data_IF_356162009764
#
_entry.id   IF_356162009764
#
_cell.length_a   1.000
_cell.length_b   1.000
_cell.length_c   1.000
_cell.angle_alpha   90.00
_cell.angle_beta   90.00
_cell.angle_gamma   90.00
#
_symmetry.space_group_name_H-M   'P 1'
#
loop_
_entity.id
_entity.type
_entity.pdbx_description
1 polymer ?
#
# COMPACT_ATOMS: atom_id res chain seq x y z
N UNK A 1 -13.55 4.78 -23.39
CA UNK A 1 -12.17 4.88 -22.70
C UNK A 1 -12.57 4.87 -20.98
N UNK A 2 -13.49 6.01 -20.99
CA UNK A 2 -13.90 6.29 -19.59
C UNK A 2 -14.81 5.43 -18.87
N UNK A 3 -15.37 4.48 -19.30
CA UNK A 3 -16.32 3.32 -18.99
C UNK A 3 -15.29 2.55 -18.46
N UNK A 4 -14.29 2.06 -18.52
CA UNK A 4 -12.93 1.02 -19.23
C UNK A 4 -12.78 1.50 -17.55
N UNK A 5 -12.05 2.76 -17.13
CA UNK A 5 -11.80 3.16 -16.32
C UNK A 5 -12.43 2.80 -14.80
N UNK A 6 -13.61 3.63 -15.19
CA UNK A 6 -14.51 3.65 -13.88
C UNK A 6 -14.70 2.13 -13.51
N UNK A 7 -14.98 1.07 -14.94
CA UNK A 7 -15.44 0.10 -14.23
C UNK A 7 -14.00 -0.73 -13.69
N UNK A 8 -12.73 -0.39 -13.59
CA UNK A 8 -11.66 -0.98 -13.29
C UNK A 8 -12.08 0.09 -11.63
N UNK A 9 -11.97 0.70 -11.46
CA UNK A 9 -11.79 1.76 -10.20
C UNK A 9 -13.04 0.71 -9.23
N UNK A 10 -14.31 0.68 -10.10
CA UNK A 10 -15.34 0.15 -9.05
C UNK A 10 -15.04 -1.60 -8.91
N UNK A 11 -14.53 -2.27 -9.75
CA UNK A 11 -14.14 -3.23 -9.20
C UNK A 11 -13.10 -3.47 -7.92
N UNK A 12 -12.11 -2.65 -7.88
CA UNK A 12 -11.20 -2.09 -7.34
C UNK A 12 -11.94 -2.05 -6.18
N UNK A 13 -12.72 -1.39 -5.85
CA UNK A 13 -13.54 -0.82 -4.59
C UNK A 13 -13.98 -1.83 -4.08
N UNK A 14 -14.78 -2.35 -4.36
CA UNK A 14 -15.57 -3.41 -4.33
C UNK A 14 -14.65 -4.60 -3.48
N UNK A 15 -13.89 -4.71 -4.26
CA UNK A 15 -12.97 -6.36 -3.85
C UNK A 15 -11.86 -6.13 -3.24
N UNK A 16 -11.14 -4.76 -3.03
CA UNK A 16 -9.97 -4.39 -1.88
C UNK A 16 -10.21 -3.21 -1.58
N UNK A 17 -10.11 -2.01 -1.58
CA UNK A 17 -10.53 -1.00 -1.00
C UNK A 17 -11.72 -0.62 -0.02
N UNK A 18 -13.15 -1.28 0.18
CA UNK A 18 -13.75 -0.94 0.98
C UNK A 18 -13.99 -2.08 1.87
N UNK A 19 -13.54 -3.39 1.73
CA UNK A 19 -13.51 -4.68 2.91
C UNK A 19 -12.37 -3.94 3.46
N UNK A 20 -10.90 -3.39 3.19
CA UNK A 20 -10.08 -3.06 3.69
C UNK A 20 -10.11 -1.73 4.68
N UNK A 21 -10.56 -0.86 4.34
CA UNK A 21 -11.39 0.05 5.34
C UNK A 21 -12.43 0.15 5.98
N UNK A 22 -13.26 -1.17 6.27
CA UNK A 22 -13.91 -2.17 6.95
C UNK A 22 -13.25 -2.71 8.04
N UNK A 23 -12.53 -2.96 7.56
CA UNK A 23 -11.18 -4.05 8.68
C UNK A 23 -11.05 -3.01 9.60
N UNK A 24 -10.09 -1.85 8.52
CA UNK A 24 -9.33 -0.81 9.87
C UNK A 24 -9.87 0.01 10.60
N UNK A 25 -11.54 0.67 10.22
CA UNK A 25 -12.57 0.44 10.86
C UNK A 25 -12.78 -0.11 11.77
N UNK A 26 -13.01 -1.29 11.72
CA UNK A 26 -13.30 -2.28 13.50
C UNK A 26 -12.68 -2.36 13.97
N UNK A 27 -11.19 -3.02 13.32
CA UNK A 27 -10.00 -2.55 14.23
C UNK A 27 -9.57 -1.30 14.96
N UNK A 28 -9.65 -0.24 14.58
CA UNK A 28 -9.71 0.99 15.02
C UNK A 28 -10.90 1.33 16.43
N UNK A 29 -11.74 0.72 16.08
CA UNK A 29 -12.96 1.14 16.89
C UNK A 29 -12.58 0.10 18.22
N UNK A 30 -12.54 -1.55 17.99
CA UNK A 30 -12.11 -2.53 18.66
C UNK A 30 -11.48 -1.40 20.00
N UNK A 31 -10.03 -1.30 19.33
CA UNK A 31 -8.85 -0.67 19.89
C UNK A 31 -9.04 0.62 21.21
N UNK A 32 -10.14 1.33 20.46
CA UNK A 32 -10.38 2.74 21.14
C UNK A 32 -11.43 1.85 22.34
N UNK A 33 -12.24 0.84 22.28
CA UNK A 33 -12.66 -0.08 23.21
C UNK A 33 -12.14 -0.61 24.18
N UNK A 34 -10.82 -1.01 23.85
CA UNK A 34 -10.47 -2.19 24.91
C UNK A 34 -9.93 -1.35 26.04
N UNK A 35 -10.45 -0.58 26.63
CA UNK A 35 -9.24 0.05 27.81
C UNK A 35 -9.60 -0.41 29.16
N UNK A 36 -10.04 -1.35 29.53
CA UNK A 36 -10.60 -1.88 30.48
C UNK A 36 -9.59 -2.46 31.63
N UNK A 37 -8.71 -3.04 31.01
CA UNK A 37 -7.34 -3.92 31.73
C UNK A 37 -6.06 -3.46 31.60
N UNK A 38 -6.19 -2.23 31.15
CA UNK A 38 -4.11 -1.54 31.06
C UNK A 38 -3.70 -2.23 30.28
N UNK A 39 -4.55 -2.78 29.24
CA UNK A 39 -3.10 -2.99 27.81
C UNK A 39 -2.86 -2.01 27.56
N UNK A 40 -2.10 -2.32 26.51
CA UNK A 40 -1.74 -1.22 25.41
C UNK A 40 -3.02 -1.47 24.32
N UNK A 41 -3.49 0.21 23.89
CA UNK A 41 -4.50 0.31 22.93
C UNK A 41 -3.76 -0.17 21.96
N UNK A 42 -4.68 -1.08 21.06
CA UNK A 42 -3.78 -1.39 19.75
C UNK A 42 -3.49 0.05 18.61
N UNK A 43 -3.23 -0.01 17.65
CA UNK A 43 -3.09 1.29 16.78
C UNK A 43 -3.23 0.43 15.40
N UNK A 44 -3.88 1.61 14.57
CA UNK A 44 -4.28 0.97 13.41
C UNK A 44 -3.49 2.03 12.27
N UNK A 45 -2.71 1.53 11.58
CA UNK A 45 -1.96 2.04 10.82
C UNK A 45 -2.67 1.93 8.87
N UNK A 46 -2.92 3.38 8.34
CA UNK A 46 -3.11 2.72 6.84
C UNK A 46 -2.83 3.53 5.98
N UNK A 47 -2.11 2.91 5.16
CA UNK A 47 -1.23 3.28 4.24
C UNK A 47 -1.67 3.02 2.52
N UNK A 48 -1.74 4.10 1.97
CA UNK A 48 -2.25 3.86 -0.12
C UNK A 48 -0.93 3.35 -0.59
N UNK A 49 -0.64 3.06 -1.50
CA UNK A 49 0.60 3.25 -2.13
C UNK A 49 0.40 3.75 -3.96
N UNK A 50 1.08 4.59 -4.25
CA UNK A 50 1.04 5.40 -5.35
C UNK A 50 1.92 5.84 -5.92
N UNK A 51 2.53 4.62 -6.34
CA UNK A 51 3.57 5.36 -7.00
C UNK A 51 3.82 3.87 -8.48
N UNK A 52 4.53 4.03 -9.58
CA UNK A 52 4.37 3.68 -11.06
C UNK A 52 6.03 3.72 -11.24
N UNK A 53 7.00 2.10 -11.12
CA UNK A 53 8.05 2.43 -11.61
C UNK A 53 8.06 2.62 -13.31
N UNK A 54 9.44 2.95 -13.41
CA UNK A 54 10.07 3.19 -14.80
C UNK A 54 9.77 2.51 -15.99
N UNK A 55 9.94 1.21 -15.44
CA UNK A 55 10.15 -0.18 -16.47
C UNK A 55 9.11 -0.74 -16.62
N UNK A 56 8.06 -0.87 -17.42
CA UNK A 56 6.81 -1.70 -17.31
C UNK A 56 6.58 -2.92 -18.06
N UNK A 57 6.30 -3.86 -17.75
CA UNK A 57 5.58 -5.32 -18.35
C UNK A 57 4.73 -5.22 -18.49
N UNK A 58 3.79 -3.90 -18.33
CA UNK A 58 1.84 -3.89 -19.02
C UNK A 58 1.88 -2.42 -19.97
N UNK A 59 1.57 -2.73 -20.87
CA UNK A 59 1.62 -1.73 -22.45
C UNK A 59 0.41 -0.87 -21.70
N UNK A 60 1.01 0.45 -21.39
CA UNK A 60 -0.24 1.43 -21.10
C UNK A 60 -0.58 1.66 -22.44
N UNK A 61 -1.34 1.12 -23.30
CA UNK A 61 -1.65 1.38 -24.65
C UNK A 61 -2.93 2.21 -24.69
N UNK A 62 -2.87 3.51 -23.88
CA UNK A 62 -4.14 4.71 -23.99
C UNK A 62 -3.07 5.65 -23.33
N UNK A 63 -3.35 6.72 -24.42
CA UNK A 63 -1.79 7.74 -24.13
C UNK A 63 -2.85 8.51 -23.28
N UNK A 64 -3.08 8.50 -22.18
CA UNK A 64 -3.58 9.12 -20.73
C UNK A 64 -3.03 8.47 -19.52
N UNK A 65 -2.07 8.74 -18.86
CA UNK A 65 -1.31 7.89 -17.84
C UNK A 65 -2.34 7.80 -16.91
N UNK A 66 -2.51 6.31 -16.68
CA UNK A 66 -3.12 5.64 -16.24
C UNK A 66 -2.50 6.74 -14.56
N UNK A 67 -3.53 7.30 -13.60
CA UNK A 67 -3.17 7.18 -12.09
C UNK A 67 -3.33 6.70 -11.40
N UNK A 68 -2.31 5.87 -10.66
CA UNK A 68 -2.33 5.15 -9.63
C UNK A 68 -1.79 3.56 -9.79
N UNK A 69 -1.16 3.31 -8.83
CA UNK A 69 -0.32 1.79 -9.04
C UNK A 69 -1.69 0.42 -9.30
N UNK A 70 -0.89 -0.12 -9.77
CA UNK A 70 -1.62 -1.78 -9.88
C UNK A 70 -1.38 -2.51 -8.68
N UNK A 71 -2.29 -3.60 -8.34
CA UNK A 71 -1.83 -4.47 -7.15
C UNK A 71 -0.45 -5.26 -7.19
N UNK A 72 0.34 -5.52 -6.83
CA UNK A 72 1.50 -6.00 -6.59
C UNK A 72 2.45 -5.22 -6.34
N UNK A 73 2.32 -4.26 -7.22
CA UNK A 73 3.76 -3.30 -7.22
C UNK A 73 4.67 -2.77 -6.66
N UNK A 74 3.80 -2.68 -5.38
CA UNK A 74 4.33 -2.39 -3.55
C UNK A 74 5.38 -3.52 -3.23
N UNK A 75 5.37 -4.75 -3.85
CA UNK A 75 5.68 -5.73 -3.22
C UNK A 75 7.54 -5.55 -3.61
N UNK A 76 7.96 -5.31 -4.46
CA UNK A 76 9.13 -4.90 -5.25
C UNK A 76 9.80 -3.72 -3.96
N UNK A 77 9.21 -2.93 -3.67
CA UNK A 77 9.64 -1.92 -2.95
C UNK A 77 9.60 -2.49 -1.37
N UNK A 78 8.82 -2.93 -0.25
CA UNK A 78 8.64 -4.00 0.29
C UNK A 78 9.91 -4.86 0.63
N UNK A 79 9.94 -5.75 -0.19
CA UNK A 79 11.20 -5.97 0.10
C UNK A 79 12.42 -6.22 -0.78
N UNK A 80 12.51 -4.48 -0.71
CA UNK A 80 14.05 -3.96 -0.93
C UNK A 80 14.87 -3.93 -2.38
N UNK A 81 13.98 -4.56 -3.46
CA UNK A 81 14.49 -4.94 -4.71
C UNK A 81 15.27 -3.82 -4.93
N UNK A 82 14.51 -2.25 -5.03
CA UNK A 82 15.23 -1.34 -5.58
C UNK A 82 16.89 -1.32 -5.22
N UNK A 83 17.20 -1.23 -4.10
CA UNK A 83 17.98 -1.33 -3.04
C UNK A 83 18.99 -2.18 -3.40
N UNK A 84 18.82 -3.73 -4.09
CA UNK A 84 19.89 -4.68 -4.85
C UNK A 84 20.28 -4.46 -6.08
N UNK A 85 19.12 -3.68 -6.71
CA UNK A 85 19.45 -3.52 -8.50
C UNK A 85 18.06 -4.26 -9.08
N UNK A 86 17.80 -4.78 -8.12
CA UNK A 86 16.65 -6.19 -8.83
C UNK A 86 17.46 -7.12 -8.70
N UNK A 87 16.46 -8.25 -9.06
CA UNK A 87 16.99 -9.92 -9.01
C UNK A 87 16.87 -10.14 -9.94
N UNK A 88 17.70 -11.88 -10.20
CA UNK A 88 17.72 -12.42 -11.57
C UNK A 88 16.48 -13.12 -12.32
N UNK A 89 15.38 -13.28 -11.07
CA UNK A 89 14.01 -13.06 -11.77
C UNK A 89 13.05 -12.04 -11.33
N UNK A 90 13.73 -10.94 -11.18
CA UNK A 90 12.61 -9.97 -11.12
C UNK A 90 13.77 -8.71 -11.70
N UNK A 91 14.47 -8.81 -12.93
CA UNK A 91 15.48 -7.93 -13.30
C UNK A 91 14.55 -6.23 -13.63
N UNK A 92 14.61 -5.29 -13.30
CA UNK A 92 14.02 -4.18 -12.77
C UNK A 92 15.17 -2.88 -13.07
N UNK A 93 15.21 -2.18 -14.27
CA UNK A 93 15.60 -0.70 -13.85
C UNK A 93 15.30 0.17 -12.89
N UNK A 94 15.82 -0.19 -11.55
CA UNK A 94 15.08 1.29 -10.44
C UNK A 94 15.85 2.53 -10.31
N UNK A 95 15.02 3.44 -10.79
CA UNK A 95 15.26 5.22 -10.71
C UNK A 95 16.23 5.24 -9.13
N UNK A 96 16.39 6.22 -8.63
CA UNK A 96 17.21 7.18 -7.65
C UNK A 96 15.41 7.10 -6.88
N UNK A 97 14.66 7.50 -7.51
CA UNK A 97 13.14 7.58 -6.70
C UNK A 97 12.75 6.84 -6.07
N UNK A 98 13.12 5.45 -6.92
CA UNK A 98 12.65 4.12 -6.29
C UNK A 98 13.50 3.50 -5.32
N UNK A 99 14.32 3.98 -4.58
CA UNK A 99 15.86 3.45 -3.85
C UNK A 99 15.27 4.36 -2.51
N UNK A 100 14.81 5.37 -2.69
CA UNK A 100 14.22 6.40 -1.87
C UNK A 100 12.81 6.05 -0.89
N UNK A 101 12.14 5.82 -2.02
CA UNK A 101 10.13 4.96 -1.65
C UNK A 101 10.97 3.51 -0.91
N UNK A 102 11.36 2.71 -1.64
CA UNK A 102 11.85 1.39 -0.64
C UNK A 102 12.55 1.35 0.46
N UNK A 103 13.53 2.24 0.39
CA UNK A 103 14.09 2.81 2.12
C UNK A 103 12.66 3.37 2.79
N UNK A 104 12.01 4.22 2.54
CA UNK A 104 10.76 4.66 3.07
C UNK A 104 10.33 3.41 3.63
N UNK A 105 9.41 2.17 2.73
CA UNK A 105 8.47 1.43 3.13
C UNK A 105 9.46 0.50 4.50
N UNK A 106 10.67 -0.01 4.15
CA UNK A 106 10.84 -0.76 5.14
C UNK A 106 11.53 -0.42 5.92
N UNK A 107 11.92 1.09 6.13
CA UNK A 107 11.94 1.33 7.74
C UNK A 107 10.63 1.75 8.07
N UNK A 108 9.49 1.73 7.46
CA UNK A 108 8.09 1.93 8.38
C UNK A 108 7.78 0.57 9.27
N UNK A 109 7.66 -0.47 7.81
CA UNK A 109 7.98 -1.55 8.17
C UNK A 109 8.44 -2.41 9.27
N UNK A 110 9.83 -1.85 9.22
CA UNK A 110 10.54 -2.61 10.25
C UNK A 110 10.85 -1.99 11.89
N UNK A 111 10.32 -0.79 11.50
CA UNK A 111 10.05 0.19 12.93
C UNK A 111 8.51 -0.31 13.47
N UNK A 112 7.59 -1.01 12.74
CA UNK A 112 6.30 -1.16 13.20
C UNK A 112 6.58 -2.99 13.53
N UNK A 113 7.29 -3.53 13.03
CA UNK A 113 7.28 -5.29 13.12
C UNK A 113 8.37 -4.96 14.53
N UNK A 114 9.24 -4.32 14.81
CA UNK A 114 10.25 -4.15 16.17
C UNK A 114 9.16 -3.63 17.56
N UNK A 115 8.38 -2.58 17.13
CA UNK A 115 7.54 -1.46 18.52
C UNK A 115 6.28 -0.98 18.14
N UNK A 116 5.69 -1.84 17.22
CA UNK A 116 4.13 -1.76 16.34
C UNK A 116 3.90 -0.02 16.29
N UNK A 117 5.18 0.65 16.37
CA UNK A 117 4.77 2.18 15.55
C UNK A 117 5.82 2.43 14.50
N UNK A 118 5.51 3.20 13.21
CA UNK A 118 6.16 3.07 12.17
C UNK A 118 6.90 4.23 12.69
N UNK A 119 7.04 5.25 13.11
CA UNK A 119 7.80 6.60 13.17
C UNK A 119 8.57 6.62 13.83
N UNK A 120 9.98 5.55 14.71
CA UNK A 120 10.53 5.43 15.62
C UNK A 120 12.19 5.68 14.64
N UNK A 121 12.65 7.28 15.02
CA UNK A 121 13.95 7.30 14.20
C UNK A 121 14.50 6.12 15.44
N UNK A 122 15.73 5.20 14.70
CA UNK A 122 16.64 4.73 15.37
C UNK A 122 17.58 5.92 15.83
N UNK A 123 17.56 6.00 17.23
CA UNK A 123 18.33 7.02 18.36
C UNK A 123 19.83 5.54 18.08
N UNK A 124 21.06 6.43 18.15
CA UNK A 124 22.08 6.33 17.43
C UNK A 124 22.67 5.59 18.87
N UNK A 125 21.60 4.98 19.94
CA UNK A 125 22.28 4.95 21.24
C UNK A 125 21.72 4.08 22.13
N UNK A 126 20.90 2.73 21.46
CA UNK A 126 21.10 1.78 22.16
C UNK A 126 20.91 0.83 21.31
N UNK A 127 22.18 0.11 22.06
CA UNK A 127 21.94 -1.57 21.87
C UNK A 127 22.77 -1.90 20.56
N UNK A 128 23.84 -2.10 20.34
CA UNK A 128 24.47 -3.27 19.66
C UNK A 128 25.23 -3.67 20.58
N UNK A 129 24.45 -4.92 21.32
CA UNK A 129 25.62 -6.02 21.74
C UNK A 129 26.57 -6.88 21.12
N UNK A 130 28.08 -6.29 21.53
CA UNK A 130 29.11 -6.88 20.80
C UNK A 130 29.33 -8.15 21.22
N UNK A 131 28.68 -8.80 20.44
CA UNK A 131 28.87 -10.28 19.78
C UNK A 131 30.10 -10.26 19.39
N UNK A 132 31.17 -10.99 19.96
CA UNK A 132 32.43 -11.34 19.90
C UNK A 132 32.01 -12.63 19.52
N UNK A 133 32.15 -12.86 18.49
CA UNK A 133 32.15 -14.64 17.77
C UNK A 133 32.62 -14.68 16.75
N UNK A 134 34.50 -14.97 16.72
CA UNK A 134 35.28 -14.91 15.37
C UNK A 134 35.17 -14.79 14.35
N UNK A 135 36.26 -14.07 14.02
CA UNK A 135 36.33 -13.60 12.24
C UNK A 135 36.26 -14.94 11.55
N UNK A 136 35.74 -14.30 10.24
CA UNK A 136 35.83 -14.75 8.87
C UNK A 136 36.05 -13.45 8.06
N UNK A 137 37.18 -13.16 7.79
CA UNK A 137 37.76 -12.35 6.70
C UNK A 137 36.83 -12.76 5.59
N UNK A 138 35.55 -11.65 5.10
CA UNK A 138 35.62 -11.48 3.88
C UNK A 138 36.22 -10.50 3.18
N UNK A 139 36.57 -10.89 1.87
CA UNK A 139 37.81 -10.34 1.34
C UNK A 139 37.30 -9.01 0.51
N UNK A 140 37.47 -7.84 1.21
CA UNK A 140 36.91 -6.57 0.47
C UNK A 140 37.37 -6.84 -0.88
N UNK A 141 37.36 -7.41 -2.01
CA UNK A 141 37.87 -7.21 -3.19
C UNK A 141 36.53 -7.80 -4.20
N UNK A 142 35.41 -7.61 -3.50
CA UNK A 142 33.90 -7.53 -4.32
C UNK A 142 33.14 -7.08 -4.79
N UNK A 143 33.23 -5.74 -4.67
CA UNK A 143 32.36 -4.48 -4.88
C UNK A 143 32.99 -3.41 -6.04
N UNK A 144 33.63 -4.28 -7.02
CA UNK A 144 33.94 -3.57 -8.27
C UNK A 144 33.41 -4.44 -9.31
N UNK A 145 32.03 -4.29 -9.83
CA UNK A 145 31.58 -3.88 -11.35
C UNK A 145 30.22 -3.85 -11.42
N UNK A 146 29.38 -2.91 -11.19
CA UNK A 146 28.33 -2.90 -12.03
C UNK A 146 28.33 -1.32 -12.67
N UNK A 147 28.57 -0.68 -13.62
CA UNK A 147 27.88 0.06 -14.43
C UNK A 147 28.10 1.70 -14.22
N UNK A 148 29.08 2.42 -14.85
CA UNK A 148 29.41 3.91 -14.94
C UNK A 148 28.40 3.94 -16.22
N UNK A 149 28.12 5.31 -16.67
CA UNK A 149 27.61 5.94 -17.39
C UNK A 149 25.93 6.42 -17.42
N UNK A 150 26.11 7.83 -17.29
CA UNK A 150 26.98 8.98 -17.85
C UNK A 150 26.77 10.24 -17.08
N UNK A 151 27.19 11.34 -17.57
CA UNK A 151 26.79 12.54 -16.61
C UNK A 151 25.98 13.41 -17.26
N UNK A 152 24.29 13.90 -16.03
CA UNK A 152 23.72 15.01 -16.41
C UNK A 152 23.99 15.34 -14.94
N UNK A 153 24.46 16.93 -14.76
CA UNK A 153 24.26 17.49 -13.73
C UNK A 153 23.02 17.36 -12.68
N UNK A 154 23.19 16.75 -11.92
CA UNK A 154 21.76 16.37 -10.81
C UNK A 154 22.23 17.35 -9.28
N UNK A 155 21.33 17.76 -9.23
CA UNK A 155 21.42 18.34 -7.77
C UNK A 155 21.65 17.40 -6.79
N UNK A 156 23.17 18.14 -5.90
CA UNK A 156 23.03 17.06 -4.42
C UNK A 156 21.45 16.87 -3.17
N UNK A 157 20.96 16.22 -3.93
CA UNK A 157 20.11 15.93 -2.46
C UNK A 157 20.90 14.87 -1.35
N UNK A 158 21.35 15.71 -0.24
CA UNK A 158 22.08 15.40 0.38
C UNK A 158 21.80 13.62 0.86
N UNK A 159 22.40 12.87 1.22
CA UNK A 159 22.13 11.39 1.67
C UNK A 159 22.32 11.74 3.18
N UNK A 160 22.26 12.81 3.54
CA UNK A 160 22.44 12.96 5.03
C UNK A 160 21.20 13.06 6.22
N UNK A 161 20.05 13.44 5.55
CA UNK A 161 18.97 12.95 6.20
C UNK A 161 17.92 12.84 5.78
N UNK A 162 17.68 11.66 5.65
CA UNK A 162 15.91 11.02 5.39
C UNK A 162 15.16 11.12 6.19
N UNK A 163 14.10 12.49 5.97
CA UNK A 163 13.18 13.05 7.02
C UNK A 163 11.93 11.79 6.69
N UNK A 164 11.76 10.67 6.96
CA UNK A 164 10.37 9.71 6.78
C UNK A 164 9.82 11.04 7.38
N UNK A 165 8.24 11.26 6.34
CA UNK A 165 7.01 11.64 7.09
C UNK A 165 6.23 11.32 8.66
N UNK A 166 5.90 11.96 9.18
CA UNK A 166 5.04 11.35 9.96
C UNK A 166 3.92 10.41 9.49
N UNK A 167 3.78 9.50 9.68
CA UNK A 167 2.58 8.59 9.28
C UNK A 167 1.61 8.22 10.72
N UNK A 168 0.60 9.12 10.52
CA UNK A 168 -0.22 8.79 11.87
C UNK A 168 -0.95 8.05 11.82
N UNK A 169 -1.81 7.67 13.30
CA UNK A 169 -2.71 6.27 13.21
C UNK A 169 -4.13 6.83 12.69
N UNK A 170 -4.85 5.02 11.99
CA UNK A 170 -5.85 5.74 11.44
C UNK A 170 -6.86 5.55 12.74
N UNK A 171 -7.60 6.20 12.57
CA UNK A 171 -8.96 6.35 13.38
C UNK A 171 -10.47 6.20 12.50
N UNK A 172 -11.41 6.31 13.50
CA UNK A 172 -13.04 5.58 12.70
C UNK A 172 -13.51 7.43 12.39
N UNK A 173 -12.65 7.74 12.53
CA UNK A 173 -13.05 9.92 12.77
C UNK A 173 -12.96 10.58 11.71
N UNK A 174 -11.24 10.30 11.73
CA UNK A 174 -10.43 11.10 10.50
C UNK A 174 -10.02 10.72 9.55
N UNK A 175 -9.88 8.77 9.80
CA UNK A 175 -9.39 8.15 8.53
C UNK A 175 -8.55 8.33 7.84
N UNK A 176 -7.37 8.72 8.84
CA UNK A 176 -6.30 9.49 8.27
C UNK A 176 -5.25 8.21 7.63
N UNK A 177 -4.61 8.18 6.63
CA UNK A 177 -3.97 6.98 5.62
C UNK A 177 -2.50 8.19 5.30
N UNK A 178 -1.60 7.38 5.06
CA UNK A 178 -0.21 8.04 3.98
C UNK A 178 -0.25 7.12 2.72
N UNK A 179 -0.35 8.16 1.86
CA UNK A 179 0.04 8.65 0.75
C UNK A 179 1.47 7.78 0.17
N UNK A 180 1.46 6.41 0.05
CA UNK A 180 3.40 6.63 -0.20
C UNK A 180 3.37 6.55 -1.51
N UNK A 181 4.49 7.29 -2.04
CA UNK A 181 4.33 7.87 -3.56
C UNK A 181 5.36 8.73 -3.72
N UNK A 182 6.63 9.49 -5.00
CA UNK A 182 7.65 10.05 -4.65
C UNK A 182 7.33 11.58 -3.97
N UNK A 183 6.20 11.74 -3.36
CA UNK A 183 5.74 12.71 -2.07
C UNK A 183 4.70 11.93 -1.43
N UNK A 184 5.42 11.78 -0.15
CA UNK A 184 4.39 10.82 0.58
C UNK A 184 3.35 11.55 1.05
N UNK A 185 2.62 11.80 1.90
CA UNK A 185 1.45 12.63 1.77
C UNK A 185 0.45 12.15 3.10
N UNK A 186 -0.16 12.52 4.21
CA UNK A 186 -0.90 12.38 5.19
C UNK A 186 -2.58 12.89 4.63
N UNK A 187 -3.43 12.01 4.52
CA UNK A 187 -4.46 12.68 3.82
C UNK A 187 -5.44 11.81 4.86
N UNK A 188 -6.79 12.48 4.38
CA UNK A 188 -8.00 11.70 4.99
C UNK A 188 -8.97 10.91 4.30
N UNK A 189 -10.17 10.14 4.66
CA UNK A 189 -11.15 9.84 4.00
C UNK A 189 -10.89 9.24 2.33
N UNK A 190 -9.94 8.10 2.60
CA UNK A 190 -9.94 7.41 1.00
C UNK A 190 -11.07 7.55 0.52
N UNK A 191 -10.81 8.14 -0.32
CA UNK A 191 -12.01 7.88 -1.69
C UNK A 191 -13.03 8.33 -1.13
N UNK A 192 -13.37 8.85 0.07
CA UNK A 192 -15.04 9.42 1.19
C UNK A 192 -15.91 8.83 -0.09
N UNK A 193 -16.30 9.70 -1.02
CA UNK A 193 -17.50 9.44 -1.44
C UNK A 193 -17.69 8.10 -2.14
N UNK A 194 -17.07 7.33 -2.20
CA UNK A 194 -17.15 5.88 -3.52
C UNK A 194 -17.41 4.50 -2.54
N UNK A 195 -16.41 5.16 -1.08
CA UNK A 195 -16.41 4.28 0.06
C UNK A 195 -17.78 4.25 0.69
N UNK A 196 -18.20 5.59 0.86
CA UNK A 196 -19.48 5.75 1.49
C UNK A 196 -20.32 5.13 0.28
N UNK A 197 -20.41 4.65 -0.71
CA UNK A 197 -21.56 4.13 -2.00
C UNK A 197 -21.41 2.52 -1.21
N UNK A 198 -20.05 1.76 -1.03
CA UNK A 198 -19.65 0.97 -1.27
C UNK A 198 -20.10 0.41 0.60
N UNK A 199 -20.01 0.98 1.44
CA UNK A 199 -20.25 1.05 3.00
C UNK A 199 -21.33 0.86 3.41
N UNK A 200 -21.65 2.07 3.06
CA UNK A 200 -23.68 2.54 3.41
C UNK A 200 -24.61 2.48 2.59
N UNK A 201 -24.60 2.97 1.40
CA UNK A 201 -25.72 3.04 0.59
C UNK A 201 -25.97 1.66 -0.20
N UNK A 202 -24.91 0.93 -0.90
CA UNK A 202 -25.34 -0.49 -1.16
C UNK A 202 -25.57 -1.67 -0.55
N UNK A 203 -25.26 -1.74 0.90
CA UNK A 203 -25.80 -2.79 1.91
C UNK A 203 -27.30 -2.32 2.35
N UNK A 204 -27.26 -0.99 1.96
CA UNK A 204 -28.83 -0.69 2.33
C UNK A 204 -30.19 -0.73 1.33
N UNK A 205 -29.21 -0.82 0.07
CA UNK A 205 -30.34 -1.15 -1.29
C UNK A 205 -30.24 -2.87 -1.70
N UNK A 206 -29.42 -3.53 -0.85
CA UNK A 206 -29.89 -4.85 -0.99
C UNK A 206 -30.81 -5.44 -0.01
N UNK A 207 -31.07 -4.53 1.27
CA UNK A 207 -32.03 -5.41 2.10
C UNK A 207 -33.14 -5.33 1.50
N UNK A 208 -34.34 -6.02 1.53
CA UNK A 208 -35.16 -6.59 1.04
C UNK A 208 -36.30 -5.28 1.74
N UNK A 209 -37.63 -4.37 0.86
CA UNK A 209 -38.39 -3.67 1.28
C UNK A 209 -39.50 -3.94 2.55
N UNK A 210 -39.13 -5.23 2.82
CA UNK A 210 -40.23 -5.87 3.94
C UNK A 210 -40.17 -6.66 4.31
N UNK A 211 -40.25 -7.68 5.51
CA UNK A 211 -40.35 -8.95 6.11
C UNK A 211 -41.13 -10.36 4.89
N UNK A 212 -42.01 -10.17 3.87
CA UNK A 212 -42.48 -10.31 2.90
C UNK A 212 -41.68 -10.92 2.12
N UNK A 213 -40.10 -9.58 1.59
CA UNK A 213 -39.55 -10.24 0.23
C UNK A 213 -38.80 -10.65 0.80
N UNK A 214 -38.23 -12.11 -0.21
CA UNK A 214 -37.00 -12.97 0.30
C UNK A 214 -35.93 -12.51 0.11
N UNK A 215 -34.75 -12.63 0.91
CA UNK A 215 -33.19 -12.32 -0.31
C UNK A 215 -32.91 -13.10 -1.18
N UNK A 216 -33.39 -13.34 -1.48
CA UNK A 216 -33.57 -13.87 -3.22
C UNK A 216 -34.28 -13.15 -4.28
N UNK A 217 -35.03 -11.93 -3.71
CA UNK A 217 -35.72 -11.76 -4.88
C UNK A 217 -35.23 -11.09 -5.79
N UNK A 218 -33.88 -10.61 -5.73
CA UNK A 218 -32.62 -10.40 -6.80
C UNK A 218 -32.59 -11.39 -7.56
N UNK A 219 -32.83 -12.36 -7.33
CA UNK A 219 -32.22 -13.79 -7.74
C UNK A 219 -33.21 -14.44 -9.33
N UNK A 220 -32.47 -14.29 -10.59
CA UNK A 220 -32.73 -14.58 -11.54
C UNK A 220 -33.34 -16.09 -11.61
N UNK A 221 -35.27 -15.85 -11.93
CA UNK A 221 -35.92 -17.05 -11.74
C UNK A 221 -35.64 -18.07 -12.50
N UNK A 222 -34.77 -18.09 -13.51
CA UNK A 222 -34.60 -18.70 -14.47
C UNK A 222 -33.22 -19.95 -15.04
N UNK A 223 -32.85 -20.41 -14.81
CA UNK A 223 -31.45 -21.46 -15.18
C UNK A 223 -31.72 -22.26 -16.25
N UNK A 224 -32.58 -21.32 -17.46
CA UNK A 224 -32.57 -21.96 -18.58
C UNK A 224 -31.50 -21.50 -19.71
N UNK A 225 -30.81 -22.76 -20.25
CA UNK A 225 -29.75 -22.43 -21.31
C UNK A 225 -30.01 -21.81 -22.82
N UNK A 226 -31.71 -21.92 -22.83
CA UNK A 226 -32.80 -21.24 -24.06
C UNK A 226 -32.70 -19.82 -23.60
N UNK A 227 -32.42 -19.32 -22.86
CA UNK A 227 -32.65 -17.97 -22.29
C UNK A 227 -31.49 -16.95 -22.61
N UNK A 228 -30.38 -17.38 -23.08
CA UNK A 228 -28.98 -16.86 -23.54
C UNK A 228 -28.74 -16.92 -25.20
N UNK A 229 -29.49 -17.46 -25.85
CA UNK A 229 -29.55 -17.39 -27.43
C UNK A 229 -30.05 -16.30 -27.49
N UNK A 230 -29.56 -14.82 -27.35
CA UNK A 230 -29.94 -13.70 -28.58
C UNK A 230 -30.48 -13.79 -29.95
N UNK A 231 -31.61 -13.62 -30.22
CA UNK A 231 -32.23 -13.58 -32.00
C UNK A 231 -31.96 -12.09 -32.24
#
# INVERSE_FOLDING_TARGET
MAARDSALEVLSDGQTAAPLLRVGHLHAVAASAGGENGGKTARTYFGHFEHQSSQRDYPQVCGDIRTGSVRGEDVPFVLGLPLVGGQPFFPHNYTRRDRMLSRLIIHYIGNFARTGDPNIVPTSDEGAEEDEESGEELDEDEWEDYGGGDGGQEGEIDDGNFIAPHWDTYDAINQCYLQIGIRPEQKGHYRGHKMSLWLNLIPQLHRPGGDDVSMRHHHFPEEGPAYYDGN
#
